data_IF_001481127426
#
_entry.id   IF_001481127426
#
_cell.length_a   1.000
_cell.length_b   1.000
_cell.length_c   1.000
_cell.angle_alpha   90.00
_cell.angle_beta   90.00
_cell.angle_gamma   90.00
#
_symmetry.space_group_name_H-M   'P 1'
#
loop_
_entity.id
_entity.type
_entity.pdbx_description
1 polymer ?
#
# COMPACT_ATOMS: atom_id res chain seq x y z
N UNK A 1 3.35 6.65 -17.30
CA UNK A 1 3.49 7.09 -16.07
C UNK A 1 5.23 7.58 -16.00
N UNK A 2 5.73 8.54 -15.02
CA UNK A 2 6.81 8.53 -14.90
C UNK A 2 7.19 8.41 -13.26
N UNK A 3 8.50 8.26 -12.76
CA UNK A 3 8.42 8.02 -11.36
C UNK A 3 8.60 9.68 -10.83
N UNK A 4 9.25 10.68 -12.31
CA UNK A 4 8.99 12.43 -11.69
C UNK A 4 7.99 12.54 -10.47
N UNK A 5 6.64 11.80 -11.33
CA UNK A 5 5.68 12.33 -10.89
C UNK A 5 5.07 12.06 -9.40
N UNK A 6 5.72 10.73 -8.99
CA UNK A 6 5.54 10.24 -7.64
C UNK A 6 6.60 11.01 -6.89
N UNK A 7 5.71 11.71 -5.04
CA UNK A 7 6.41 11.85 -4.00
C UNK A 7 6.88 11.04 -3.29
N UNK A 8 8.09 11.36 -2.95
CA UNK A 8 8.72 10.80 -1.68
C UNK A 8 9.31 9.20 -2.54
N UNK A 9 9.61 8.42 -1.93
CA UNK A 9 10.32 6.96 -2.33
C UNK A 9 11.55 7.17 -3.37
N UNK A 10 12.29 8.60 -2.98
CA UNK A 10 13.82 8.43 -3.29
C UNK A 10 14.48 7.28 -3.61
N UNK A 11 14.99 6.38 -2.34
CA UNK A 11 15.64 5.03 -2.73
C UNK A 11 14.46 4.38 -3.84
N UNK A 12 13.84 4.00 -3.42
CA UNK A 12 12.56 2.80 -4.36
C UNK A 12 13.16 3.27 -5.76
N UNK A 13 12.72 4.77 -5.92
CA UNK A 13 12.68 5.19 -7.41
C UNK A 13 14.25 4.93 -7.69
N UNK A 14 15.26 5.29 -7.23
CA UNK A 14 16.43 4.99 -7.73
C UNK A 14 16.91 3.47 -8.26
N UNK A 15 16.36 2.66 -7.40
CA UNK A 15 16.48 1.00 -7.74
C UNK A 15 15.68 0.65 -8.05
N UNK A 16 14.25 0.79 -9.09
CA UNK A 16 13.48 0.72 -9.89
C UNK A 16 14.11 1.50 -11.39
N UNK A 17 14.71 2.78 -11.46
CA UNK A 17 15.18 3.01 -11.97
C UNK A 17 16.50 2.12 -13.03
N UNK A 18 17.39 2.18 -11.82
CA UNK A 18 18.37 0.91 -12.34
C UNK A 18 17.78 -0.07 -12.88
N UNK A 19 16.64 -1.16 -12.60
CA UNK A 19 16.66 -2.10 -12.98
C UNK A 19 15.99 -1.82 -14.57
N UNK A 20 15.11 -0.51 -14.73
CA UNK A 20 14.63 -0.33 -16.13
C UNK A 20 15.66 0.09 -17.28
N UNK A 21 16.66 0.76 -16.82
CA UNK A 21 17.96 0.93 -17.43
C UNK A 21 18.59 -0.30 -18.02
N UNK A 22 18.81 -1.39 -17.12
CA UNK A 22 19.16 -3.20 -17.75
C UNK A 22 18.32 -3.73 -18.44
N UNK A 23 16.91 -3.51 -17.92
CA UNK A 23 15.81 -4.07 -19.18
C UNK A 23 15.56 -3.70 -20.54
N UNK A 24 16.02 -2.02 -20.91
CA UNK A 24 16.00 -1.35 -21.70
C UNK A 24 17.18 -1.92 -23.10
N UNK A 25 18.22 -2.68 -21.99
CA UNK A 25 19.31 -2.57 -23.01
C UNK A 25 18.92 -4.27 -23.47
N UNK A 26 18.54 -4.84 -22.16
CA UNK A 26 18.62 -6.71 -21.80
C UNK A 26 17.85 -7.48 -22.79
N UNK A 27 16.11 -6.58 -22.40
CA UNK A 27 15.20 -7.13 -22.14
C UNK A 27 14.76 -8.08 -20.84
N UNK A 28 15.46 -8.08 -19.64
CA UNK A 28 15.51 -8.83 -18.75
C UNK A 28 14.99 -7.70 -17.53
N UNK A 29 14.35 -7.98 -16.89
CA UNK A 29 13.62 -7.20 -16.09
C UNK A 29 13.54 -8.50 -14.15
N UNK A 30 14.00 -8.19 -13.29
CA UNK A 30 13.64 -8.91 -12.27
C UNK A 30 12.40 -8.78 -11.87
N UNK A 31 11.62 -9.88 -11.45
CA UNK A 31 10.58 -10.30 -10.64
C UNK A 31 11.11 -9.30 -9.42
N UNK A 32 9.61 -8.13 -9.10
CA UNK A 32 9.79 -7.85 -8.31
C UNK A 32 8.68 -8.28 -7.11
N UNK A 33 8.67 -7.79 -5.61
CA UNK A 33 7.78 -8.11 -4.63
C UNK A 33 7.64 -6.53 -3.78
N UNK A 34 6.48 -5.92 -3.97
CA UNK A 34 6.73 -4.58 -3.25
C UNK A 34 5.85 -4.74 -2.16
N UNK A 35 6.50 -4.29 -1.01
CA UNK A 35 5.63 -4.69 0.31
C UNK A 35 5.78 -3.06 0.94
N UNK A 36 4.28 -2.89 1.54
CA UNK A 36 4.64 -1.41 2.26
C UNK A 36 2.90 -1.65 2.85
N UNK A 37 2.54 -1.09 4.17
CA UNK A 37 1.49 -0.82 4.62
C UNK A 37 0.03 -0.53 3.13
N UNK A 38 -0.77 -0.44 4.25
CA UNK A 38 -2.09 -0.13 2.81
C UNK A 38 -2.00 1.74 3.00
N UNK A 39 -2.41 1.95 1.60
CA UNK A 39 -2.33 3.39 1.10
C UNK A 39 -0.83 3.82 0.74
N UNK A 40 0.09 3.29 1.32
CA UNK A 40 1.50 3.64 0.74
C UNK A 40 2.26 3.41 -0.74
N UNK A 41 1.33 3.59 -1.44
CA UNK A 41 1.53 3.57 -3.03
C UNK A 41 1.88 2.04 -3.99
N UNK A 42 1.99 0.97 -3.13
CA UNK A 42 2.65 -0.22 -3.51
C UNK A 42 2.28 -0.49 -5.29
N UNK A 43 0.74 -0.45 -5.25
CA UNK A 43 0.22 -1.11 -6.56
C UNK A 43 0.46 0.70 -7.88
N UNK A 44 0.64 1.83 -7.08
CA UNK A 44 1.30 2.91 -8.59
C UNK A 44 2.76 2.58 -8.90
N UNK A 45 3.26 2.82 -7.77
CA UNK A 45 4.74 2.45 -8.08
C UNK A 45 5.19 1.07 -8.83
N UNK A 46 4.48 -0.02 -8.87
CA UNK A 46 4.00 -1.67 -9.36
C UNK A 46 4.16 -1.14 -11.16
N UNK A 47 2.76 -0.70 -10.72
CA UNK A 47 2.17 0.05 -12.45
C UNK A 47 2.93 0.99 -12.95
N UNK A 48 3.08 2.34 -12.20
CA UNK A 48 4.65 2.87 -12.94
C UNK A 48 5.72 2.56 -13.48
N UNK A 49 6.60 1.47 -13.19
CA UNK A 49 7.53 1.06 -13.01
C UNK A 49 7.24 -0.35 -14.50
N UNK A 50 5.95 -0.80 -14.12
CA UNK A 50 5.38 -1.66 -15.27
C UNK A 50 5.18 -0.90 -16.80
N UNK A 51 4.50 0.39 -16.53
CA UNK A 51 4.39 0.98 -17.80
C UNK A 51 5.39 1.50 -18.70
N UNK A 52 6.78 1.25 -18.13
CA UNK A 52 8.20 1.77 -18.65
C UNK A 52 8.70 0.59 -18.89
N UNK A 53 8.66 -0.87 -18.85
CA UNK A 53 9.11 -1.60 -19.27
C UNK A 53 8.63 -1.60 -20.63
N UNK A 54 10.07 -2.32 -21.96
CA UNK A 54 9.74 -2.37 -23.24
C UNK A 54 9.59 -3.96 -23.79
N UNK A 55 9.23 -4.46 -24.94
CA UNK A 55 9.34 -5.25 -25.33
C UNK A 55 10.31 -5.12 -26.64
N UNK A 56 10.91 -6.07 -27.40
CA UNK A 56 11.50 -6.73 -28.39
C UNK A 56 11.18 -5.32 -29.33
N UNK A 57 10.48 -4.26 -29.77
CA UNK A 57 10.91 -3.38 -30.77
C UNK A 57 10.51 -2.25 -30.00
N UNK A 58 11.39 -2.14 -28.80
CA UNK A 58 11.40 -1.18 -27.97
C UNK A 58 9.77 -0.26 -27.99
N UNK A 59 8.65 -0.89 -27.90
CA UNK A 59 7.67 -0.08 -27.13
C UNK A 59 7.63 -0.51 -26.30
N UNK A 60 6.35 0.17 -25.19
CA UNK A 60 6.20 -0.37 -23.89
C UNK A 60 5.00 -1.76 -23.97
N UNK A 61 5.12 -2.55 -22.54
CA UNK A 61 4.61 -3.57 -22.37
C UNK A 61 3.20 -3.50 -22.38
N UNK A 62 2.11 -4.58 -22.49
CA UNK A 62 1.30 -4.59 -21.67
C UNK A 62 1.06 -4.82 -20.26
N UNK A 63 0.44 -4.30 -19.58
CA UNK A 63 0.20 -4.70 -18.06
C UNK A 63 -1.11 -5.09 -18.03
N UNK A 64 -1.04 -5.90 -17.19
CA UNK A 64 -2.22 -7.06 -16.95
C UNK A 64 -2.30 -6.99 -15.13
N UNK A 65 -2.94 -6.55 -14.40
CA UNK A 65 -3.58 -6.38 -13.36
C UNK A 65 -4.19 -7.16 -12.54
N UNK A 66 -3.81 -8.26 -11.72
CA UNK A 66 -4.57 -9.24 -11.54
C UNK A 66 -5.11 -8.74 -9.59
N UNK A 67 -6.47 -8.84 -9.48
CA UNK A 67 -6.11 -9.11 -7.87
C UNK A 67 -6.59 -10.36 -7.15
N UNK A 68 -5.87 -10.89 -6.66
CA UNK A 68 -5.08 -12.24 -6.10
C UNK A 68 -6.20 -12.93 -4.91
N UNK A 69 -7.20 -11.62 -4.39
CA UNK A 69 -8.47 -12.10 -3.59
C UNK A 69 -9.41 -12.85 -4.63
N UNK A 70 -9.20 -12.58 -5.97
CA UNK A 70 -10.13 -13.00 -7.14
C UNK A 70 -9.89 -14.36 -7.93
N UNK A 71 -8.80 -14.99 -8.12
CA UNK A 71 -7.75 -15.64 -8.07
C UNK A 71 -8.29 -17.36 -7.45
N UNK A 72 -9.10 -17.95 -7.71
CA UNK A 72 -9.56 -19.30 -6.86
C UNK A 72 -8.85 -20.64 -6.92
N UNK A 73 -8.29 -20.64 -8.25
CA UNK A 73 -7.95 -22.10 -8.54
C UNK A 73 -6.33 -21.99 -9.72
N UNK A 74 -5.53 -23.04 -9.90
CA UNK A 74 -4.47 -22.95 -10.61
C UNK A 74 -5.07 -23.29 -11.99
N UNK A 75 -6.07 -23.91 -12.35
CA UNK A 75 -7.04 -24.01 -13.83
C UNK A 75 -7.43 -22.72 -13.88
N UNK A 76 -8.24 -21.84 -13.36
CA UNK A 76 -8.42 -20.52 -13.42
C UNK A 76 -6.86 -19.40 -13.81
N UNK A 77 -5.67 -19.90 -13.11
CA UNK A 77 -4.23 -19.32 -13.31
C UNK A 77 -4.18 -19.37 -14.84
N UNK A 78 -4.26 -20.68 -14.97
CA UNK A 78 -3.67 -21.15 -16.27
C UNK A 78 -4.56 -20.95 -17.39
N UNK A 79 -6.15 -21.40 -17.48
CA UNK A 79 -6.99 -20.82 -18.41
C UNK A 79 -7.55 -19.45 -18.89
N UNK A 80 -7.48 -18.76 -17.96
CA UNK A 80 -7.60 -17.09 -18.00
C UNK A 80 -6.67 -16.66 -17.85
N UNK A 81 -5.33 -16.62 -17.45
CA UNK A 81 -4.68 -15.71 -17.71
C UNK A 81 -3.14 -15.92 -18.83
N UNK A 82 -2.74 -17.26 -18.19
CA UNK A 82 -1.33 -17.51 -18.70
C UNK A 82 -1.49 -18.10 -20.36
N UNK A 83 -2.76 -19.04 -20.73
CA UNK A 83 -2.76 -19.16 -21.69
C UNK A 83 -3.15 -18.04 -23.02
N UNK A 84 -4.32 -17.13 -22.20
CA UNK A 84 -4.80 -15.64 -23.35
C UNK A 84 -3.54 -14.80 -23.05
N UNK A 85 -2.73 -14.57 -22.24
CA UNK A 85 -1.83 -13.22 -21.94
C UNK A 85 -0.75 -13.95 -21.54
N UNK A 86 0.08 -15.17 -21.66
CA UNK A 86 1.36 -14.71 -21.31
C UNK A 86 1.76 -15.45 -22.54
N UNK A 87 1.16 -16.90 -23.26
CA UNK A 87 1.82 -17.65 -23.80
C UNK A 87 2.14 -17.27 -25.48
N UNK A 88 3.63 -16.79 -25.93
CA UNK A 88 3.87 -16.42 -26.74
C UNK A 88 3.47 -14.40 -26.98
N UNK A 89 3.70 -14.06 -25.96
CA UNK A 89 3.20 -12.41 -25.62
C UNK A 89 4.30 -12.45 -24.69
N UNK A 90 4.59 -10.56 -25.04
CA UNK A 90 5.48 -9.70 -24.29
C UNK A 90 4.57 -8.61 -23.47
N UNK A 91 4.42 -9.48 -21.85
CA UNK A 91 3.56 -9.00 -21.08
C UNK A 91 4.54 -8.85 -19.93
N UNK A 92 3.28 -7.74 -18.72
CA UNK A 92 3.55 -7.53 -17.52
C UNK A 92 2.46 -8.22 -16.89
N UNK A 93 2.89 -8.96 -15.69
CA UNK A 93 1.69 -9.22 -15.04
C UNK A 93 1.85 -8.98 -13.53
N UNK A 94 0.80 -7.96 -12.71
CA UNK A 94 1.43 -7.64 -11.18
C UNK A 94 -0.09 -8.90 -10.80
N UNK A 95 0.47 -9.23 -9.67
CA UNK A 95 -0.38 -9.59 -8.78
C UNK A 95 -0.71 -8.79 -7.69
N UNK A 96 -1.47 -8.20 -7.40
CA UNK A 96 -2.05 -6.95 -6.17
C UNK A 96 -2.61 -7.85 -5.23
N UNK A 97 -2.27 -7.65 -3.69
CA UNK A 97 -2.65 -8.50 -2.61
C UNK A 97 -2.22 -9.81 -2.90
N UNK A 98 -0.88 -9.99 -3.37
CA UNK A 98 -0.32 -11.32 -3.55
C UNK A 98 -0.06 -11.84 -2.08
N UNK A 99 -0.31 -12.21 -0.88
CA UNK A 99 -0.82 -12.77 0.08
C UNK A 99 -2.15 -13.88 -0.05
N UNK A 100 -2.87 -13.13 -0.66
CA UNK A 100 -4.12 -14.23 -0.89
C UNK A 100 -4.06 -15.09 -2.56
N UNK A 101 -2.57 -15.04 -2.98
CA UNK A 101 -2.31 -16.37 -4.05
C UNK A 101 -2.91 -17.64 -3.63
N UNK A 102 -3.88 -18.62 -4.49
CA UNK A 102 -4.06 -19.82 -3.59
C UNK A 102 -2.52 -20.75 -4.07
N UNK A 103 -2.83 -21.73 -3.01
CA UNK A 103 -1.43 -22.44 -2.68
C UNK A 103 -1.31 -23.39 -3.68
N UNK A 104 -1.94 -23.83 -5.02
CA UNK A 104 -1.69 -24.43 -6.25
C UNK A 104 -1.02 -23.73 -7.03
N UNK A 105 -1.70 -22.20 -7.15
CA UNK A 105 -1.01 -21.22 -7.89
C UNK A 105 0.77 -20.66 -7.41
N UNK A 106 0.46 -21.02 -5.86
CA UNK A 106 1.78 -20.58 -5.39
C UNK A 106 2.74 -21.49 -5.46
N UNK A 107 2.64 -22.77 -5.81
CA UNK A 107 3.53 -23.97 -6.09
C UNK A 107 3.77 -23.70 -7.37
N UNK A 108 2.76 -23.90 -8.82
CA UNK A 108 3.38 -23.99 -9.88
C UNK A 108 4.55 -22.78 -10.24
N UNK A 109 3.87 -21.40 -9.64
CA UNK A 109 4.99 -20.01 -9.98
C UNK A 109 6.41 -20.53 -9.43
N UNK A 110 6.70 -21.15 -8.01
CA UNK A 110 7.76 -21.75 -7.83
C UNK A 110 8.61 -22.40 -8.77
N UNK A 111 8.14 -23.42 -9.45
CA UNK A 111 8.20 -23.85 -10.74
C UNK A 111 8.59 -23.05 -12.01
N UNK A 112 7.53 -22.31 -12.16
CA UNK A 112 7.68 -20.96 -13.07
C UNK A 112 9.12 -19.97 -12.97
N UNK A 113 9.16 -19.21 -11.92
CA UNK A 113 10.10 -19.08 -11.46
C UNK A 113 11.55 -19.47 -10.59
N UNK A 114 11.39 -20.39 -11.29
CA UNK A 114 12.82 -21.23 -11.08
C UNK A 114 14.26 -20.24 -11.70
N UNK A 115 15.27 -20.37 -11.22
CA UNK A 115 16.15 -19.45 -11.81
C UNK A 115 17.08 -20.19 -12.55
N UNK A 116 17.38 -19.89 -13.72
CA UNK A 116 18.44 -20.61 -14.59
C UNK A 116 19.01 -20.10 -15.85
N UNK A 117 19.79 -20.44 -16.32
CA UNK A 117 20.67 -19.44 -17.24
C UNK A 117 20.21 -19.16 -18.49
N UNK A 118 19.47 -19.74 -19.09
CA UNK A 118 18.50 -19.52 -20.42
C UNK A 118 17.70 -18.30 -19.59
N UNK A 119 16.84 -18.27 -18.99
CA UNK A 119 16.18 -17.01 -18.07
C UNK A 119 14.89 -17.40 -18.89
N UNK A 120 14.62 -19.23 -19.05
CA UNK A 120 13.12 -19.55 -19.48
C UNK A 120 12.98 -20.71 -18.89
N UNK A 121 11.63 -20.83 -18.22
CA UNK A 121 11.34 -21.99 -17.90
C UNK A 121 9.75 -22.66 -18.70
N UNK A 122 9.42 -23.70 -18.81
CA UNK A 122 8.35 -24.22 -19.56
C UNK A 122 7.48 -24.66 -17.76
N UNK A 123 6.36 -24.62 -18.11
CA UNK A 123 5.29 -25.34 -17.06
C UNK A 123 4.41 -25.68 -17.88
N UNK A 124 3.75 -27.19 -17.63
CA UNK A 124 2.97 -28.23 -18.21
C UNK A 124 1.55 -28.85 -17.29
N UNK A 125 0.18 -28.02 -17.58
CA UNK A 125 -0.79 -28.45 -16.77
C UNK A 125 -1.82 -28.60 -17.82
N UNK A 126 -2.47 -29.94 -17.12
CA UNK A 126 -2.92 -30.86 -18.12
C UNK A 126 -2.21 -31.35 -19.17
N UNK A 127 -2.41 -31.12 -20.47
CA UNK A 127 -2.31 -31.51 -22.11
C UNK A 127 -1.30 -30.14 -22.68
N UNK A 128 -1.40 -29.13 -21.78
CA UNK A 128 -0.90 -27.41 -22.18
C UNK A 128 0.57 -27.50 -22.13
N UNK A 129 1.47 -27.15 -22.24
CA UNK A 129 2.96 -26.80 -21.65
C UNK A 129 2.78 -24.96 -22.16
N UNK A 130 2.95 -23.99 -21.91
CA UNK A 130 3.60 -22.96 -21.74
C UNK A 130 5.00 -22.52 -21.55
N UNK A 131 5.66 -21.76 -22.24
CA UNK A 131 7.25 -21.51 -22.13
C UNK A 131 6.89 -19.96 -21.22
N UNK A 132 7.78 -19.69 -20.32
CA UNK A 132 7.71 -18.56 -19.50
C UNK A 132 9.14 -18.35 -20.12
N UNK A 133 9.10 -17.09 -21.37
CA UNK A 133 10.75 -16.53 -21.95
C UNK A 133 10.51 -15.18 -20.59
N UNK A 134 11.43 -14.97 -19.75
CA UNK A 134 12.03 -13.60 -19.05
C UNK A 134 12.01 -12.79 -19.45
N UNK A 135 12.45 -13.08 -20.66
CA UNK A 135 12.87 -11.44 -21.64
C UNK A 135 11.70 -10.84 -22.45
N UNK A 136 10.22 -11.89 -21.90
CA UNK A 136 8.80 -11.50 -22.76
C UNK A 136 8.21 -11.29 -21.87
N UNK A 137 8.31 -11.97 -20.66
CA UNK A 137 7.24 -11.99 -19.80
C UNK A 137 7.86 -11.45 -18.00
N UNK A 138 7.07 -10.33 -17.38
CA UNK A 138 7.58 -10.04 -16.01
C UNK A 138 6.69 -10.12 -15.13
N UNK A 139 6.88 -10.62 -13.98
CA UNK A 139 6.03 -10.65 -12.97
C UNK A 139 6.36 -9.94 -12.24
N UNK A 140 5.62 -9.22 -10.93
CA UNK A 140 5.16 -8.27 -9.90
C UNK A 140 4.43 -8.67 -9.12
N UNK A 141 4.60 -8.41 -7.76
CA UNK A 141 3.98 -8.64 -6.88
C UNK A 141 3.84 -7.64 -5.98
N UNK A 142 2.39 -6.93 -5.39
CA UNK A 142 2.42 -6.47 -4.51
C UNK A 142 1.33 -7.04 -3.10
N UNK A 143 2.21 -6.83 -1.79
CA UNK A 143 1.31 -7.08 -0.82
C UNK A 143 1.47 -6.04 0.35
N UNK A 144 0.73 -6.33 0.95
CA UNK A 144 1.01 -5.86 3.30
C UNK A 144 1.28 -6.98 3.76
N UNK A 145 1.71 -8.22 3.36
CA UNK A 145 1.99 -9.12 4.39
C UNK A 145 2.92 -9.98 3.59
N UNK A 146 3.90 -9.56 3.73
CA UNK A 146 5.19 -10.49 2.89
C UNK A 146 5.28 -11.95 3.86
N UNK A 147 5.00 -12.05 5.29
CA UNK A 147 5.30 -13.28 5.86
C UNK A 147 4.34 -14.23 5.44
N UNK A 148 2.82 -13.43 4.83
CA UNK A 148 2.21 -14.89 4.09
C UNK A 148 2.57 -14.87 2.91
N UNK A 149 3.47 -14.56 2.21
CA UNK A 149 4.29 -15.55 0.90
C UNK A 149 4.72 -16.64 1.35
N UNK A 150 4.95 -17.96 0.58
CA UNK A 150 5.95 -18.32 1.09
C UNK A 150 7.56 -18.42 0.68
N UNK A 151 8.26 -18.62 1.61
CA UNK A 151 9.68 -17.95 1.71
C UNK A 151 10.19 -18.77 0.08
N UNK A 152 10.08 -19.65 -0.25
CA UNK A 152 10.72 -19.93 -1.40
C UNK A 152 10.54 -19.42 -2.53
N UNK A 153 9.63 -18.56 -2.70
CA UNK A 153 8.60 -17.49 -3.84
C UNK A 153 9.26 -16.01 -3.44
N UNK A 154 9.43 -15.71 -2.48
CA UNK A 154 10.11 -14.60 -1.84
C UNK A 154 11.93 -14.28 -2.09
N UNK A 155 12.64 -15.62 -2.14
CA UNK A 155 13.73 -16.08 -2.25
C UNK A 155 13.94 -16.04 -4.33
N UNK A 156 13.11 -16.00 -4.95
CA UNK A 156 12.93 -15.88 -6.67
C UNK A 156 12.85 -14.45 -6.66
N UNK A 157 12.11 -13.57 -5.81
CA UNK A 157 11.59 -12.55 -6.21
C UNK A 157 12.73 -11.12 -5.31
N UNK A 158 12.75 -9.91 -6.31
CA UNK A 158 13.62 -8.98 -5.98
C UNK A 158 12.90 -8.28 -4.77
N UNK A 159 12.91 -7.99 -3.79
CA UNK A 159 11.99 -7.26 -2.51
C UNK A 159 12.04 -5.62 -2.26
N UNK A 160 11.31 -4.98 -3.25
CA UNK A 160 10.86 -3.42 -2.47
C UNK A 160 10.28 -3.01 -1.76
N UNK A 161 11.14 -2.64 -1.06
CA UNK A 161 9.89 -2.14 0.93
C UNK A 161 10.16 -0.55 0.56
N UNK A 162 8.67 -0.04 0.30
CA UNK A 162 8.66 1.09 0.23
C UNK A 162 8.55 1.86 1.96
N UNK A 163 9.27 2.91 1.57
CA UNK A 163 9.87 3.85 2.90
C UNK A 163 8.23 4.76 3.40
N UNK A 164 8.53 5.07 4.56
CA UNK A 164 6.94 5.67 5.15
C UNK A 164 6.71 6.92 4.49
N UNK A 165 5.86 7.89 4.25
CA UNK A 165 5.96 8.86 3.78
C UNK A 165 6.09 10.10 5.50
N UNK A 166 6.92 10.99 4.83
CA UNK A 166 7.27 12.06 5.35
C UNK A 166 6.13 13.46 5.82
N UNK A 167 5.29 13.90 6.46
CA UNK A 167 4.45 14.61 6.71
C UNK A 167 4.41 15.58 5.58
N UNK A 168 5.98 16.25 5.13
CA UNK A 168 5.97 16.98 3.66
C UNK A 168 5.50 16.07 2.59
N UNK A 169 6.09 15.13 2.60
CA UNK A 169 5.26 14.09 1.24
C UNK A 169 3.97 14.10 1.27
N UNK A 170 3.46 13.90 2.90
CA UNK A 170 2.34 13.87 2.72
C UNK A 170 1.21 15.28 2.09
N UNK A 171 2.19 16.47 2.93
CA UNK A 171 1.57 17.45 2.34
C UNK A 171 1.90 17.63 0.46
N UNK A 172 2.68 17.69 0.10
CA UNK A 172 2.73 17.35 -1.22
C UNK A 172 1.90 16.52 -2.20
N UNK A 173 1.70 15.76 -1.68
CA UNK A 173 0.43 14.68 -2.25
C UNK A 173 -0.90 15.76 -2.38
N UNK A 174 -1.12 16.21 -0.98
CA UNK A 174 -2.55 17.10 -0.94
C UNK A 174 -2.35 18.45 -1.81
N UNK A 175 -1.47 19.20 -1.72
CA UNK A 175 -0.97 20.04 -2.75
C UNK A 175 -0.74 19.84 -4.50
N UNK A 176 -0.40 18.06 -4.50
CA UNK A 176 -0.33 17.98 -5.94
C UNK A 176 -1.74 17.45 -6.36
N UNK A 177 -2.60 16.78 -5.49
CA UNK A 177 -3.78 16.81 -5.73
C UNK A 177 -5.33 18.20 -5.59
N UNK A 178 -4.71 18.98 -5.39
CA UNK A 178 -5.96 19.98 -5.50
C UNK A 178 -5.37 20.90 -6.22
N UNK A 179 -6.41 21.63 -6.91
CA UNK A 179 -6.19 22.79 -7.67
C UNK A 179 -6.26 24.12 -7.06
N UNK A 180 -6.38 24.10 -5.37
CA UNK A 180 -6.60 25.33 -4.74
C UNK A 180 -5.48 25.57 -4.13
N UNK A 181 -4.92 27.19 -3.51
CA UNK A 181 -4.05 27.49 -2.87
C UNK A 181 -4.68 26.99 -1.58
N UNK A 182 -3.57 26.20 -1.01
CA UNK A 182 -3.89 25.85 0.47
C UNK A 182 -2.80 26.51 1.22
N UNK A 183 -2.77 27.55 2.16
CA UNK A 183 -2.32 28.15 2.90
C UNK A 183 -1.24 27.66 4.02
N UNK A 184 0.10 27.91 4.22
CA UNK A 184 1.39 26.77 5.24
C UNK A 184 0.79 26.24 6.49
N UNK A 185 0.05 27.29 7.32
CA UNK A 185 -0.76 27.52 8.62
C UNK A 185 -2.19 26.12 8.71
N UNK A 186 -2.92 25.95 7.47
CA UNK A 186 -3.71 25.13 7.17
C UNK A 186 -3.23 24.00 6.63
N UNK A 187 -1.93 23.71 6.28
CA UNK A 187 -0.97 22.88 5.54
C UNK A 187 -0.67 21.79 6.71
N UNK A 188 -0.08 23.12 7.17
CA UNK A 188 0.85 21.96 8.68
C UNK A 188 -0.49 21.85 9.71
N UNK A 189 -1.93 21.81 9.65
CA UNK A 189 -2.84 21.16 10.61
C UNK A 189 -3.44 20.26 9.71
N UNK A 190 -3.16 20.50 8.51
CA UNK A 190 -4.01 18.57 7.33
C UNK A 190 -2.68 17.79 7.67
N UNK A 191 -1.64 17.81 7.37
CA UNK A 191 -0.49 17.37 7.92
C UNK A 191 -0.38 16.16 8.86
N UNK A 192 -0.88 16.90 9.91
CA UNK A 192 -0.83 16.21 11.11
C UNK A 192 -2.01 14.98 11.38
N UNK A 193 -3.04 14.70 10.58
CA UNK A 193 -4.30 13.63 10.83
C UNK A 193 -4.45 12.87 9.39
N UNK A 194 -2.91 13.06 8.41
CA UNK A 194 -2.68 11.71 7.19
C UNK A 194 -2.51 10.86 7.83
N UNK A 195 -1.58 10.53 9.05
CA UNK A 195 -1.72 9.41 9.29
C UNK A 195 -0.29 8.19 8.68
N UNK A 196 0.60 8.93 7.63
CA UNK A 196 1.45 8.54 6.95
C UNK A 196 1.27 8.20 6.11
N UNK A 197 -0.26 8.17 5.61
CA UNK A 197 -0.70 7.46 4.48
C UNK A 197 -1.26 8.11 3.50
N UNK A 198 -0.75 8.11 2.23
CA UNK A 198 -1.00 8.66 0.97
C UNK A 198 -1.86 8.53 0.24
N UNK A 199 -2.87 7.52 0.88
CA UNK A 199 -4.21 7.64 -0.19
C UNK A 199 -5.46 8.71 0.89
N UNK A 200 -4.90 8.60 2.18
CA UNK A 200 -5.42 9.74 2.91
C UNK A 200 -5.17 10.65 2.43
N UNK A 201 -4.04 10.93 1.92
CA UNK A 201 -3.72 12.76 1.74
C UNK A 201 -4.11 13.05 0.14
N UNK A 202 -4.63 12.04 -0.78
CA UNK A 202 -5.37 11.95 -1.72
C UNK A 202 -6.73 11.87 -1.16
N UNK A 203 -7.29 11.25 -0.52
CA UNK A 203 -8.90 11.86 -0.32
C UNK A 203 -8.80 12.76 0.34
N UNK A 204 -8.15 13.81 1.15
CA UNK A 204 -7.68 14.95 2.04
C UNK A 204 -8.50 16.13 1.05
N UNK A 205 -7.57 15.76 -0.32
CA UNK A 205 -7.24 16.71 -1.12
C UNK A 205 -8.52 17.16 -1.88
N UNK A 206 -9.49 15.43 -2.09
CA UNK A 206 -10.10 15.82 -2.69
C UNK A 206 -11.48 16.23 -1.98
N UNK A 207 -11.89 16.22 -0.64
CA UNK A 207 -12.37 16.44 0.03
C UNK A 207 -12.31 18.02 0.61
N UNK A 208 -10.92 18.64 0.79
CA UNK A 208 -10.81 20.03 0.36
C UNK A 208 -11.31 20.65 -1.07
N UNK A 209 -11.26 19.74 -1.84
CA UNK A 209 -11.58 20.34 -3.44
C UNK A 209 -13.59 20.36 -3.20
N UNK A 210 -13.72 18.98 -2.49
CA UNK A 210 -15.25 19.09 -2.39
C UNK A 210 -15.93 20.51 -1.71
N UNK A 211 -15.18 20.61 -0.52
CA UNK A 211 -15.66 22.05 0.48
C UNK A 211 -15.10 23.17 -0.18
N UNK A 212 -14.15 23.70 -1.01
CA UNK A 212 -13.98 24.68 -1.29
C UNK A 212 -14.91 25.23 -2.56
N UNK A 213 -15.55 23.92 -3.32
CA UNK A 213 -17.02 23.90 -4.63
C UNK A 213 -18.09 24.73 -3.32
N UNK A 214 -18.16 23.64 -2.98
CA UNK A 214 -19.57 23.84 -1.75
C UNK A 214 -19.34 25.48 -1.05
N UNK A 215 -18.52 26.16 -1.00
CA UNK A 215 -18.26 27.82 -0.79
C UNK A 215 -17.96 28.65 -1.89
N UNK A 216 -18.22 28.38 -2.62
CA UNK A 216 -17.32 29.05 -4.34
C UNK A 216 -15.80 29.81 -3.88
N UNK A 217 -14.89 29.00 -3.00
CA UNK A 217 -13.95 29.26 -2.60
C UNK A 217 -12.62 29.28 -3.56
N UNK A 218 -11.85 29.74 -3.76
CA UNK A 218 -10.04 28.86 -4.31
C UNK A 218 -9.31 28.75 -3.43
N UNK A 219 -9.60 29.51 -2.31
CA UNK A 219 -8.28 29.38 -1.25
C UNK A 219 -8.85 28.25 0.02
N UNK A 220 -8.05 27.96 0.61
CA UNK A 220 -8.24 26.86 1.96
C UNK A 220 -7.50 27.63 2.59
N UNK A 221 -7.64 28.31 3.59
CA UNK A 221 -6.75 28.87 4.90
C UNK A 221 -7.24 28.42 5.83
N UNK A 222 -6.58 29.18 7.25
CA UNK A 222 -6.51 28.07 8.65
C UNK A 222 -8.16 28.47 9.50
N UNK A 223 -8.58 29.13 8.67
CA UNK A 223 -10.66 29.30 9.06
C UNK A 223 -10.94 28.18 8.46
N UNK A 224 -10.80 28.06 7.18
CA UNK A 224 -11.42 26.69 6.46
C UNK A 224 -11.20 25.33 6.93
N UNK A 225 -9.95 25.20 7.29
CA UNK A 225 -9.60 24.28 8.25
C UNK A 225 -10.56 24.19 9.43
N UNK A 226 -11.01 24.87 10.20
CA UNK A 226 -11.35 25.14 11.42
C UNK A 226 -12.78 24.46 11.55
N UNK A 227 -13.90 24.88 10.21
CA UNK A 227 -15.01 24.82 10.02
C UNK A 227 -14.90 23.33 9.34
N UNK A 228 -14.16 23.07 8.43
CA UNK A 228 -13.84 21.77 7.57
C UNK A 228 -13.64 20.95 8.65
N UNK A 229 -13.17 21.00 9.34
CA UNK A 229 -12.69 20.19 10.17
C UNK A 229 -13.91 19.44 11.36
N UNK A 230 -15.17 20.44 11.71
CA UNK A 230 -15.71 20.52 12.35
C UNK A 230 -17.11 19.52 11.38
N UNK A 231 -16.91 20.10 10.29
CA UNK A 231 -18.24 19.49 9.51
C UNK A 231 -18.03 17.94 8.98
N UNK A 232 -16.60 17.42 8.79
CA UNK A 232 -16.04 16.23 8.85
C UNK A 232 -16.13 15.24 10.02
N UNK A 233 -16.02 15.88 11.57
CA UNK A 233 -15.67 15.53 12.99
C UNK A 233 -14.41 14.86 12.71
N UNK A 234 -13.08 15.73 12.36
CA UNK A 234 -12.19 15.58 11.96
C UNK A 234 -11.14 15.41 13.44
N UNK A 235 -11.00 14.58 14.21
CA UNK A 235 -10.53 14.93 15.60
C UNK A 235 -8.98 15.22 15.13
N UNK A 236 -8.18 15.67 16.26
CA UNK A 236 -6.94 15.91 16.51
C UNK A 236 -6.00 14.83 16.39
N UNK A 237 -5.19 14.71 15.62
CA UNK A 237 -4.09 13.39 15.06
C UNK A 237 -4.80 12.61 14.41
N UNK A 238 -5.71 13.03 13.71
CA UNK A 238 -6.31 12.01 13.11
C UNK A 238 -7.24 10.71 13.61
N UNK A 239 -7.16 10.94 14.74
CA UNK A 239 -7.91 9.50 15.59
C UNK A 239 -9.43 9.69 14.90
N UNK A 240 -9.85 8.20 15.00
CA UNK A 240 -11.36 7.91 14.89
C UNK A 240 -11.54 7.81 15.89
N UNK A 241 -13.71 7.85 16.26
CA UNK A 241 -14.22 7.78 17.17
C UNK A 241 -13.96 6.12 17.74
N UNK A 242 -13.62 5.33 17.22
CA UNK A 242 -13.00 3.93 17.96
C UNK A 242 -11.88 4.04 18.91
N UNK A 243 -11.06 4.77 18.22
CA UNK A 243 -9.32 4.79 18.79
C UNK A 243 -9.67 5.60 20.27
N UNK A 244 -10.27 6.79 19.79
CA UNK A 244 -10.81 7.72 21.21
C UNK A 244 -11.40 7.04 22.18
N UNK A 245 -12.41 6.27 21.49
CA UNK A 245 -13.28 5.10 22.46
C UNK A 245 -12.54 3.98 23.62
N UNK A 246 -11.29 3.73 22.68
CA UNK A 246 -10.22 2.56 22.98
C UNK A 246 -9.49 3.28 24.70
N UNK A 247 -9.15 4.49 23.52
CA UNK A 247 -8.21 5.51 24.97
C UNK A 247 -9.27 5.58 26.28
N UNK A 248 -10.25 6.17 26.26
CA UNK A 248 -11.63 5.99 27.38
C UNK A 248 -11.31 4.99 28.18
N UNK A 249 -11.87 3.81 27.52
CA UNK A 249 -11.92 2.49 27.89
C UNK A 249 -10.26 1.92 28.94
N UNK A 250 -9.03 2.62 27.98
CA UNK A 250 -7.57 2.23 28.81
C UNK A 250 -7.67 3.20 29.84
N UNK A 251 -8.31 4.55 29.80
CA UNK A 251 -8.44 5.21 30.94
C UNK A 251 -9.00 5.18 32.48
N UNK A 252 -9.60 4.15 31.95
CA UNK A 252 -11.16 3.87 33.15
C UNK A 252 -10.04 2.24 34.12
N UNK A 253 -8.97 2.06 33.79
CA UNK A 253 -8.46 0.80 34.28
C UNK A 253 -6.49 1.22 34.04
N UNK A 254 -5.86 0.16 35.00
CA UNK A 254 -4.79 0.67 35.10
C UNK A 254 -4.10 -0.74 33.55
N UNK A 255 -5.26 -1.68 33.87
CA UNK A 255 -4.46 -2.65 32.54
C UNK A 255 -5.78 -2.96 31.96
N UNK A 256 -5.79 -2.99 30.89
CA UNK A 256 -6.65 -4.32 29.59
C UNK A 256 -5.97 -4.89 28.68
N UNK A 257 -6.56 -5.83 28.86
CA UNK A 257 -6.05 -7.21 28.36
C UNK A 257 -7.28 -7.41 27.08
N UNK A 258 -6.12 -7.78 25.63
CA UNK A 258 -6.74 -7.68 24.52
C UNK A 258 -8.18 -8.34 24.49
N UNK A 259 -8.88 -9.24 24.98
CA UNK A 259 -9.92 -10.03 24.94
C UNK A 259 -11.32 -8.74 26.08
N UNK A 260 -10.72 -8.12 26.36
CA UNK A 260 -11.77 -7.50 27.27
C UNK A 260 -12.17 -5.89 25.98
N UNK A 261 -10.85 -5.39 25.48
CA UNK A 261 -11.20 -4.61 24.79
C UNK A 261 -11.94 -4.92 23.54
N UNK A 262 -11.90 -5.93 22.98
CA UNK A 262 -12.70 -6.90 21.93
C UNK A 262 -14.09 -6.77 22.32
N UNK A 263 -14.28 -7.07 23.81
CA UNK A 263 -15.71 -7.39 23.68
C UNK A 263 -16.38 -5.75 24.25
N UNK A 264 -15.91 -4.90 24.82
CA UNK A 264 -16.11 -3.35 24.91
C UNK A 264 -16.21 -2.58 23.36
N UNK A 265 -15.35 -2.79 22.57
CA UNK A 265 -15.48 -2.58 21.39
C UNK A 265 -16.21 -3.31 20.32
N UNK A 266 -16.51 -4.65 20.27
CA UNK A 266 -17.40 -4.76 19.43
C UNK A 266 -16.26 -5.79 18.38
N UNK A 267 -15.10 -5.19 18.17
CA UNK A 267 -14.07 -5.73 17.18
C UNK A 267 -13.71 -6.92 17.60
N UNK A 268 -12.66 -7.26 16.38
CA UNK A 268 -11.95 -8.74 16.67
C UNK A 268 -10.26 -8.35 17.06
N UNK A 269 -10.01 -9.16 18.07
CA UNK A 269 -8.84 -9.28 18.42
C UNK A 269 -7.73 -8.59 17.12
N UNK A 270 -7.83 -9.12 16.34
CA UNK A 270 -7.16 -9.02 14.71
C UNK A 270 -7.07 -7.52 14.35
N UNK A 271 -8.49 -7.09 14.37
CA UNK A 271 -9.11 -6.03 13.39
C UNK A 271 -8.15 -4.79 14.63
N UNK A 272 -8.32 -5.02 16.08
CA UNK A 272 -7.90 -3.94 16.83
C UNK A 272 -6.14 -3.97 17.33
N UNK A 273 -5.75 -4.93 16.76
CA UNK A 273 -4.27 -5.04 16.74
C UNK A 273 -3.71 -4.48 15.47
N UNK A 274 -4.59 -4.62 14.33
CA UNK A 274 -3.99 -4.21 12.92
C UNK A 274 -4.31 -2.87 12.51
N UNK A 275 -5.85 -2.41 13.04
CA UNK A 275 -6.15 -1.18 12.58
C UNK A 275 -5.92 0.07 13.69
N UNK A 276 -6.06 0.04 14.82
CA UNK A 276 -5.98 0.73 15.77
C UNK A 276 -4.86 0.77 16.69
N UNK A 277 -4.36 -0.32 17.44
CA UNK A 277 -3.48 -0.57 18.34
C UNK A 277 -1.85 0.31 18.08
N UNK A 278 -1.58 -0.24 16.59
CA UNK A 278 -0.64 0.28 15.60
C UNK A 278 -0.09 2.14 16.03
N UNK A 279 -1.08 2.15 15.06
CA UNK A 279 -1.49 4.05 15.51
C UNK A 279 -1.15 5.14 16.64
N UNK A 280 -1.94 3.95 17.48
CA UNK A 280 -2.17 4.56 18.71
C UNK A 280 -0.50 4.34 19.30
N UNK A 281 0.00 3.63 19.41
CA UNK A 281 1.47 3.31 19.66
C UNK A 281 2.58 4.02 19.16
N UNK A 282 2.21 4.17 17.71
CA UNK A 282 3.04 5.02 16.92
C UNK A 282 2.86 6.60 17.44
N UNK A 283 1.78 7.27 17.91
CA UNK A 283 1.80 8.13 18.48
C UNK A 283 1.74 8.20 19.98
N UNK A 284 2.38 7.23 20.91
CA UNK A 284 2.71 7.20 22.07
C UNK A 284 1.35 7.39 23.10
N UNK A 285 0.24 7.09 22.69
CA UNK A 285 -0.92 7.42 22.80
C UNK A 285 -1.44 5.94 23.93
N UNK A 286 -0.33 4.98 23.75
CA UNK A 286 -1.20 3.92 24.39
C UNK A 286 0.06 2.74 24.43
N UNK A 287 0.36 1.98 25.59
CA UNK A 287 1.91 0.71 25.33
C UNK A 287 1.15 -0.27 25.80
N UNK A 288 1.82 -1.62 24.87
CA UNK A 288 1.68 -2.90 25.62
C UNK A 288 2.44 -3.52 26.31
N UNK A 289 1.84 -3.92 27.61
CA UNK A 289 2.57 -4.95 28.35
C UNK A 289 2.90 -6.00 28.71
N UNK A 290 3.27 -7.11 29.00
CA UNK A 290 3.10 -8.37 29.16
C UNK A 290 1.75 -8.52 29.75
N UNK A 291 1.06 -8.05 30.40
CA UNK A 291 -0.22 -8.67 30.73
C UNK A 291 -1.40 -8.17 30.43
N UNK A 292 -1.38 -6.68 29.53
CA UNK A 292 -2.50 -6.44 29.23
C UNK A 292 -1.97 -4.62 27.81
N UNK A 293 -2.77 -3.70 27.73
CA UNK A 293 -2.62 -2.66 27.47
C UNK A 293 -2.92 -1.37 28.29
N UNK A 294 -2.34 -0.37 28.45
CA UNK A 294 -2.05 0.66 29.20
C UNK A 294 -2.24 2.46 28.43
N UNK A 295 -2.96 2.99 28.90
CA UNK A 295 -2.95 4.61 28.32
C UNK A 295 -1.73 4.92 28.66
N UNK A 296 -0.74 6.17 27.92
CA UNK A 296 0.16 6.77 28.46
C UNK A 296 -0.16 8.21 29.15
N UNK A 297 0.79 8.60 29.71
CA UNK A 297 0.86 9.82 30.02
C UNK A 297 0.13 10.94 28.71
N UNK A 298 1.02 10.71 27.86
CA UNK A 298 0.38 11.68 26.78
C UNK A 298 -1.09 11.02 26.19
N UNK A 299 -1.54 9.78 25.99
CA UNK A 299 -2.72 9.64 25.76
C UNK A 299 -3.89 9.86 26.98
N UNK A 300 -3.64 10.25 28.39
CA UNK A 300 -4.09 11.23 29.02
C UNK A 300 -4.70 12.20 28.58
N UNK A 301 -3.41 12.83 28.80
CA UNK A 301 -3.71 14.42 28.24
C UNK A 301 -4.32 14.78 27.02
N UNK A 302 -4.15 13.82 26.08
CA UNK A 302 -5.04 13.78 25.13
C UNK A 302 -6.63 13.91 24.86
N UNK A 303 -6.68 12.92 26.00
CA UNK A 303 -8.36 12.91 26.05
C UNK A 303 -8.54 14.04 27.18
N UNK A 304 -7.61 14.59 27.35
CA UNK A 304 -8.39 16.07 28.41
C UNK A 304 -8.55 16.80 27.47
N UNK A 305 -7.33 17.01 26.46
CA UNK A 305 -7.99 18.50 25.79
C UNK A 305 -8.89 18.01 24.61
N UNK A 306 -9.74 16.97 24.55
CA UNK A 306 -11.03 16.54 24.26
C UNK A 306 -12.28 17.20 24.94
N UNK A 307 -11.84 17.23 26.36
CA UNK A 307 -13.32 17.82 27.04
C UNK A 307 -13.36 19.26 26.60
#
# INVERSE_FOLDING_TARGET
MSFDKIIGQEKVKKRLSFYLDGQHKTLLSPHLLFVAPRGSGKTLLAQTYASQLLNSEGKKRKLITINCSTLTSLKSFINDICIPYVSGKEITILFDEASEIPSAVRMALLTILNPNKENRNDFTYDDVTIEFDFKKVTFLFATTEAHKIFHALVDRLERIDLEEYSNDDLGMIVRKNTDALISDDAMEEVKKVLRGNARKATQMANHICLYLSSCNKQEFIMRDWVDFKNKLGINALGLTPMEIKILKILSEKSLTTLTNLSAKTQMSRQSLQRDTENYLQKLNLMEIAATGRKITAQGRQYLESLK
#
